data_IF_598645393118
#
_entry.id   IF_598645393118
#
_cell.length_a   1.000
_cell.length_b   1.000
_cell.length_c   1.000
_cell.angle_alpha   90.00
_cell.angle_beta   90.00
_cell.angle_gamma   90.00
#
_symmetry.space_group_name_H-M   'P 1'
#
loop_
_entity.id
_entity.type
_entity.pdbx_description
1 polymer ?
#
# COMPACT_ATOMS: atom_id res chain seq x y z
N UNK A 1 -4.11 -23.12 -3.87
CA UNK A 1 -5.25 -22.72 -3.07
C UNK A 1 -6.87 -22.00 -4.32
N UNK A 2 -7.83 -22.41 -3.83
CA UNK A 2 -8.89 -21.81 -4.84
C UNK A 2 -10.16 -21.61 -3.81
N UNK A 3 -10.19 -20.19 -3.93
CA UNK A 3 -11.37 -19.97 -3.50
C UNK A 3 -12.37 -19.30 -3.75
N UNK A 4 -13.62 -19.86 -3.17
CA UNK A 4 -14.82 -19.61 -3.78
C UNK A 4 -16.16 -18.68 -3.49
N UNK A 5 -16.13 -17.82 -4.18
CA UNK A 5 -16.89 -16.66 -3.74
C UNK A 5 -17.95 -16.72 -4.32
N UNK A 6 -19.55 -16.89 -3.16
CA UNK A 6 -21.06 -17.26 -4.23
C UNK A 6 -21.65 -15.61 -3.32
N UNK A 7 -21.93 -15.00 -4.11
CA UNK A 7 -22.67 -14.18 -3.44
C UNK A 7 -23.20 -13.01 -4.57
N UNK A 8 -22.63 -12.70 -5.56
CA UNK A 8 -22.85 -11.69 -6.60
C UNK A 8 -23.65 -12.15 -8.33
N UNK A 9 -24.22 -11.86 -8.60
CA UNK A 9 -24.63 -12.32 -10.23
C UNK A 9 -24.16 -11.51 -11.12
N UNK A 10 -23.86 -12.11 -12.01
CA UNK A 10 -22.81 -11.95 -13.49
C UNK A 10 -23.40 -10.50 -13.87
N UNK A 11 -22.18 -9.95 -13.90
CA UNK A 11 -21.50 -8.48 -14.52
C UNK A 11 -21.41 -7.39 -13.58
N UNK A 12 -22.00 -7.73 -12.48
CA UNK A 12 -21.60 -6.46 -11.06
C UNK A 12 -20.70 -5.68 -11.04
N UNK A 13 -20.52 -4.53 -11.55
CA UNK A 13 -19.13 -3.51 -11.06
C UNK A 13 -18.42 -3.97 -10.05
N UNK A 14 -19.66 -4.63 -8.76
CA UNK A 14 -18.88 -4.23 -7.37
C UNK A 14 -17.99 -5.48 -7.55
N UNK A 15 -18.05 -6.49 -8.34
CA UNK A 15 -17.29 -7.97 -8.69
C UNK A 15 -16.31 -7.67 -9.08
N UNK A 16 -16.24 -6.75 -10.44
CA UNK A 16 -14.80 -6.20 -10.97
C UNK A 16 -13.73 -5.64 -9.98
N UNK A 17 -14.43 -4.52 -9.41
CA UNK A 17 -13.96 -3.98 -8.54
C UNK A 17 -13.17 -4.54 -7.29
N UNK A 18 -13.91 -5.53 -6.74
CA UNK A 18 -13.62 -6.89 -5.63
C UNK A 18 -12.42 -7.68 -6.61
N UNK A 19 -12.73 -8.24 -7.72
CA UNK A 19 -12.00 -8.97 -8.78
C UNK A 19 -10.09 -8.00 -8.17
N UNK A 20 -10.10 -6.76 -8.84
CA UNK A 20 -8.95 -6.32 -9.13
C UNK A 20 -8.69 -5.80 -7.15
N UNK A 21 -9.61 -5.54 -6.02
CA UNK A 21 -8.85 -5.44 -5.07
C UNK A 21 -8.33 -6.97 -4.07
N UNK A 22 -9.20 -7.91 -4.81
CA UNK A 22 -8.16 -9.31 -4.50
C UNK A 22 -6.95 -9.48 -4.74
N UNK A 23 -6.91 -9.31 -5.51
CA UNK A 23 -5.18 -9.58 -6.58
C UNK A 23 -4.07 -8.75 -5.84
N UNK A 24 -4.48 -7.54 -4.57
CA UNK A 24 -3.66 -6.96 -3.55
C UNK A 24 -3.70 -7.80 -2.73
N UNK A 25 -4.89 -8.48 -2.21
CA UNK A 25 -4.80 -8.87 -0.95
C UNK A 25 -4.24 -10.59 -1.38
N UNK A 26 -3.90 -11.44 -2.55
CA UNK A 26 -3.80 -12.48 -2.71
C UNK A 26 -1.86 -12.16 -2.93
N UNK A 27 -1.41 -11.07 -3.76
CA UNK A 27 -0.35 -10.92 -3.66
C UNK A 27 0.03 -10.73 -2.03
N UNK A 28 -0.40 -10.10 -1.46
CA UNK A 28 0.14 -9.65 0.19
C UNK A 28 0.46 -11.01 0.89
N UNK A 29 -1.06 -12.17 0.55
CA UNK A 29 -0.97 -13.50 1.26
C UNK A 29 0.04 -14.18 0.14
N UNK A 30 0.11 -14.66 -1.11
CA UNK A 30 1.66 -14.85 -1.75
C UNK A 30 3.02 -14.53 -1.08
N UNK A 31 3.05 -13.38 -0.60
CA UNK A 31 4.70 -12.55 -0.38
C UNK A 31 4.44 -13.38 1.42
N UNK A 32 3.18 -13.09 1.85
CA UNK A 32 3.30 -13.75 3.49
C UNK A 32 3.88 -14.96 3.54
N UNK A 33 3.17 -16.69 2.34
CA UNK A 33 3.89 -17.56 2.60
C UNK A 33 4.85 -17.84 1.53
N UNK A 34 6.13 -16.64 1.44
CA UNK A 34 7.03 -17.63 0.34
C UNK A 34 8.05 -16.65 1.48
N UNK A 35 8.07 -15.78 2.21
CA UNK A 35 8.87 -15.06 2.78
C UNK A 35 8.82 -15.25 4.56
N UNK A 36 7.96 -15.46 4.99
CA UNK A 36 7.37 -15.52 6.31
C UNK A 36 6.42 -16.35 6.90
N UNK A 37 6.44 -17.51 6.11
CA UNK A 37 5.56 -18.70 6.49
C UNK A 37 5.63 -18.44 8.35
N UNK A 38 4.31 -18.68 8.57
CA UNK A 38 3.98 -19.36 10.24
C UNK A 38 4.38 -17.97 10.92
N UNK A 39 4.85 -16.94 10.92
CA UNK A 39 4.42 -16.11 11.20
C UNK A 39 3.42 -15.05 11.45
N UNK A 40 2.99 -14.41 12.34
CA UNK A 40 1.65 -13.87 12.62
C UNK A 40 2.41 -11.84 12.17
N UNK A 41 1.82 -11.35 11.00
CA UNK A 41 1.93 -10.00 10.72
C UNK A 41 1.26 -8.77 11.61
N UNK A 42 1.63 -8.05 12.01
CA UNK A 42 1.49 -6.42 12.66
C UNK A 42 1.04 -5.86 11.44
N UNK A 43 -0.18 -5.50 11.20
CA UNK A 43 -0.66 -3.94 9.96
C UNK A 43 -0.94 -2.91 10.68
N UNK A 44 -0.48 -1.76 9.95
CA UNK A 44 -0.59 -0.52 9.35
C UNK A 44 -1.17 -0.16 8.59
N UNK A 45 -2.36 0.62 8.93
CA UNK A 45 -3.13 0.45 7.32
C UNK A 45 -3.46 2.22 7.00
N UNK A 46 -2.39 3.13 6.76
CA UNK A 46 -2.83 4.71 6.86
C UNK A 46 -3.51 4.70 5.49
N UNK A 47 -4.67 5.19 5.67
CA UNK A 47 -5.10 5.87 4.13
C UNK A 47 -6.18 6.92 4.39
N UNK A 48 -5.94 7.61 3.17
CA UNK A 48 -6.79 9.04 3.09
C UNK A 48 -7.67 8.98 1.79
N UNK A 49 -8.67 9.80 2.38
CA UNK A 49 -9.34 9.91 0.78
C UNK A 49 -9.48 11.43 0.29
N UNK A 50 -9.04 11.94 -1.46
CA UNK A 50 -8.57 12.92 -1.85
C UNK A 50 -9.93 13.45 -3.14
N UNK A 51 -10.08 14.60 -3.09
CA UNK A 51 -10.87 14.98 -4.00
C UNK A 51 -10.29 15.00 -5.22
N UNK A 52 -10.04 14.10 -5.67
CA UNK A 52 -8.89 14.10 -7.08
C UNK A 52 -9.00 13.06 -8.27
N UNK A 53 -8.81 12.67 -8.96
CA UNK A 53 -8.71 11.71 -9.85
C UNK A 53 -7.39 10.66 -9.34
N UNK A 54 -7.61 9.36 -9.82
CA UNK A 54 -6.64 8.22 -9.31
C UNK A 54 -5.18 8.48 -9.74
N UNK A 55 -4.97 9.30 -11.31
CA UNK A 55 -3.73 9.37 -11.58
C UNK A 55 -3.13 10.93 -10.89
N UNK A 56 -3.96 11.81 -10.44
CA UNK A 56 -3.37 13.25 -10.22
C UNK A 56 -2.90 12.22 -8.23
N UNK A 57 -4.09 10.94 -7.97
CA UNK A 57 -3.46 10.82 -6.65
C UNK A 57 -2.52 10.34 -6.19
N UNK A 58 -1.78 9.37 -7.47
CA UNK A 58 -0.55 8.91 -7.64
C UNK A 58 0.49 9.72 -8.03
N UNK A 59 0.24 10.95 -8.64
CA UNK A 59 1.04 11.88 -8.38
C UNK A 59 1.74 12.26 -7.57
N UNK A 60 0.65 12.65 -6.72
CA UNK A 60 0.97 13.20 -5.46
C UNK A 60 1.59 12.43 -4.03
N UNK A 61 1.39 11.42 -4.33
CA UNK A 61 1.89 9.76 -3.21
C UNK A 61 3.16 9.87 -3.58
N UNK A 62 3.61 9.61 -5.34
CA UNK A 62 4.78 9.48 -5.75
C UNK A 62 5.56 10.81 -5.48
N UNK A 63 5.40 11.70 -5.96
CA UNK A 63 5.96 13.31 -5.88
C UNK A 63 6.36 13.32 -4.83
N UNK A 64 5.29 13.18 -3.58
CA UNK A 64 5.77 13.28 -2.23
C UNK A 64 6.37 12.67 -1.84
N UNK A 65 6.48 11.27 -2.42
CA UNK A 65 7.73 10.46 -1.68
C UNK A 65 8.94 10.80 -2.55
N UNK A 66 9.38 11.41 -3.21
CA UNK A 66 10.63 11.62 -4.18
C UNK A 66 10.38 10.95 -5.42
N UNK A 67 9.79 9.87 -5.60
CA UNK A 67 9.56 8.64 -6.21
C UNK A 67 9.13 9.45 -7.93
N UNK A 68 10.27 9.77 -8.46
CA UNK A 68 9.67 10.88 -9.87
C UNK A 68 10.04 9.83 -11.18
N UNK A 69 9.93 8.36 -11.17
CA UNK A 69 9.83 7.54 -11.90
C UNK A 69 9.55 6.17 -11.36
N UNK A 70 8.73 5.32 -11.93
CA UNK A 70 8.34 4.19 -11.66
C UNK A 70 9.22 3.42 -11.73
N UNK A 71 9.90 2.71 -10.25
CA UNK A 71 11.04 2.04 -9.71
C UNK A 71 10.46 0.74 -10.56
N UNK A 72 11.68 -0.27 -11.18
CA UNK A 72 11.59 -1.57 -11.78
C UNK A 72 11.45 -2.78 -10.53
N UNK A 73 10.86 -4.09 -11.24
CA UNK A 73 11.35 -4.98 -9.87
C UNK A 73 12.52 -5.52 -10.11
N UNK A 74 12.68 -5.56 -8.67
CA UNK A 74 13.92 -5.81 -8.46
C UNK A 74 15.32 -4.24 -7.51
N UNK A 75 14.07 -3.00 -7.69
CA UNK A 75 15.41 -2.45 -7.43
C UNK A 75 14.56 -2.12 -5.96
N UNK A 76 15.69 -0.80 -5.42
CA UNK A 76 15.65 -0.34 -3.77
C UNK A 76 15.02 0.35 -4.18
N UNK A 77 13.79 0.64 -2.93
CA UNK A 77 13.29 1.59 -2.87
C UNK A 77 13.24 2.08 -1.88
N UNK A 78 13.12 3.43 -1.34
CA UNK A 78 13.67 3.99 0.24
C UNK A 78 13.08 5.38 -0.07
N UNK A 79 11.88 5.28 1.00
CA UNK A 79 10.88 6.28 1.27
C UNK A 79 10.80 7.05 2.75
N UNK A 80 10.31 8.10 3.19
CA UNK A 80 9.85 8.79 4.62
C UNK A 80 8.96 9.56 4.13
N UNK A 81 8.08 9.75 5.46
CA UNK A 81 7.25 10.33 5.94
C UNK A 81 7.87 11.51 7.00
N UNK A 82 8.74 12.16 6.79
CA UNK A 82 9.91 12.96 7.79
C UNK A 82 10.51 12.36 8.54
N UNK A 83 11.19 12.56 9.38
CA UNK A 83 12.76 12.37 9.85
C UNK A 83 12.75 11.17 10.34
N UNK A 84 11.60 10.16 11.52
CA UNK A 84 11.61 9.09 11.99
C UNK A 84 10.87 8.28 11.25
N UNK A 85 10.20 8.44 10.30
CA UNK A 85 8.91 7.16 9.97
C UNK A 85 9.83 6.85 8.41
N UNK A 86 10.29 5.87 8.39
CA UNK A 86 10.63 5.64 7.29
C UNK A 86 10.45 3.81 6.83
N UNK A 87 10.50 4.12 5.16
CA UNK A 87 10.45 2.76 4.92
C UNK A 87 11.21 2.20 3.62
N UNK A 88 11.61 1.41 3.67
CA UNK A 88 12.97 0.34 2.62
C UNK A 88 12.02 -0.67 2.05
N UNK A 89 12.85 -1.01 1.11
CA UNK A 89 12.20 -2.49 0.51
C UNK A 89 13.01 -2.80 -0.81
N UNK A 90 12.35 -3.66 -1.00
CA UNK A 90 12.68 -4.30 -2.77
C UNK A 90 10.97 -4.25 -3.18
N UNK A 91 11.72 -3.43 -4.58
CA UNK A 91 10.43 -3.35 -5.54
C UNK A 91 10.02 -5.13 -6.18
N UNK A 92 8.96 -5.37 -5.65
CA UNK A 92 8.42 -6.71 -6.24
C UNK A 92 7.30 -6.97 -7.03
N UNK A 93 6.77 -5.69 -7.12
CA UNK A 93 5.77 -5.81 -8.15
C UNK A 93 5.40 -4.05 -8.59
N UNK A 94 5.23 -4.00 -9.89
CA UNK A 94 4.56 -2.65 -10.10
C UNK A 94 3.35 -2.37 -10.82
N UNK A 95 2.49 -1.88 -11.05
CA UNK A 95 1.29 -1.28 -11.64
C UNK A 95 1.35 0.01 -11.89
N UNK A 96 0.17 0.47 -12.38
CA UNK A 96 0.18 2.38 -13.17
C UNK A 96 0.21 2.95 -12.24
N UNK A 97 -0.57 2.67 -10.99
CA UNK A 97 -0.70 3.41 -9.89
C UNK A 97 -0.26 2.84 -8.47
N UNK A 98 0.67 1.74 -8.86
CA UNK A 98 0.95 0.86 -7.40
C UNK A 98 2.41 0.22 -7.39
N UNK A 99 2.78 0.30 -5.94
CA UNK A 99 4.05 -0.44 -6.10
C UNK A 99 3.53 -1.11 -4.77
N UNK A 100 4.57 -2.42 -4.82
CA UNK A 100 4.26 -3.62 -4.17
C UNK A 100 5.66 -3.55 -3.41
N UNK A 101 6.23 -4.01 -2.01
CA UNK A 101 7.62 -3.94 -1.83
C UNK A 101 7.77 -5.30 -0.63
N UNK A 102 9.10 -5.48 -1.05
CA UNK A 102 9.66 -6.35 0.65
C UNK A 102 10.36 -5.71 1.26
N UNK A 103 9.83 -5.22 2.38
CA UNK A 103 10.49 -4.25 3.30
C UNK A 103 11.72 -5.02 4.35
N UNK A 104 12.68 -4.29 4.41
CA UNK A 104 13.10 -4.72 5.56
C UNK A 104 13.40 -3.35 6.54
N UNK A 105 12.96 -2.32 5.81
CA UNK A 105 12.83 -0.99 7.02
C UNK A 105 11.26 -0.75 7.12
N UNK A 106 10.83 -0.45 8.14
CA UNK A 106 11.46 -0.45 9.70
C UNK A 106 11.61 -1.59 10.05
N UNK A 107 11.27 -2.85 9.68
CA UNK A 107 11.10 -4.05 9.93
C UNK A 107 10.96 -4.84 8.66
N UNK A 108 11.25 -6.45 8.72
CA UNK A 108 10.89 -6.53 7.75
C UNK A 108 9.44 -7.37 7.50
N UNK A 109 9.12 -7.06 6.07
CA UNK A 109 7.30 -7.21 5.91
C UNK A 109 7.18 -6.61 4.54
N UNK A 110 6.14 -6.49 4.34
CA UNK A 110 5.26 -6.57 2.67
C UNK A 110 4.77 -4.86 3.26
N UNK A 111 5.06 -3.82 2.25
CA UNK A 111 4.99 -2.64 1.65
C UNK A 111 3.95 -2.50 0.51
N UNK A 112 2.75 -1.41 0.78
CA UNK A 112 2.25 -1.34 -0.57
C UNK A 112 1.68 0.55 -0.62
N UNK A 113 2.26 0.94 -1.90
CA UNK A 113 1.58 2.63 -2.05
C UNK A 113 0.46 2.45 -3.31
N UNK A 114 -0.65 3.14 -3.28
CA UNK A 114 -1.37 2.57 -3.93
C UNK A 114 -2.15 4.06 -4.58
N UNK A 115 -2.56 4.20 -5.51
CA UNK A 115 -4.05 5.15 -5.49
C UNK A 115 -4.96 4.71 -6.18
N UNK A 116 -6.28 4.47 -6.00
CA UNK A 116 -7.95 3.48 -6.02
C UNK A 116 -8.77 4.57 -6.30
N UNK A 117 -9.29 3.96 -7.36
CA UNK A 117 -10.88 4.97 -7.45
C UNK A 117 -11.59 4.30 -6.46
N UNK A 118 -12.73 5.16 -5.41
CA UNK A 118 -13.29 4.92 -4.71
C UNK A 118 -15.06 5.78 -5.09
N UNK A 119 -15.12 5.60 -6.42
CA UNK A 119 -16.69 5.87 -6.20
C UNK A 119 -16.94 7.45 -6.14
N UNK A 120 -15.24 8.08 -7.28
CA UNK A 120 -16.11 9.60 -6.69
C UNK A 120 -14.60 10.35 -6.23
N UNK A 121 -14.52 9.58 -5.48
CA UNK A 121 -12.82 9.86 -4.67
C UNK A 121 -11.97 9.21 -5.10
N UNK A 122 -10.59 9.45 -4.77
CA UNK A 122 -9.30 8.57 -4.74
C UNK A 122 -9.16 8.49 -3.49
N UNK A 123 -8.77 6.87 -3.28
CA UNK A 123 -8.54 6.26 -1.67
C UNK A 123 -6.62 6.18 -1.95
N UNK A 124 -6.40 6.56 -1.36
CA UNK A 124 -4.60 6.54 -1.15
C UNK A 124 -3.98 6.11 -0.07
N UNK A 125 -3.12 4.98 -0.13
CA UNK A 125 -2.83 4.07 1.01
C UNK A 125 -1.61 4.00 0.86
N UNK A 126 -0.99 3.81 2.13
CA UNK A 126 0.37 3.42 2.52
C UNK A 126 0.27 2.20 3.53
N UNK A 127 0.00 0.99 2.84
CA UNK A 127 -0.57 -0.27 3.66
C UNK A 127 0.56 -1.13 3.95
N UNK A 128 1.24 -1.75 5.22
CA UNK A 128 2.48 -2.29 5.81
C UNK A 128 1.69 -3.36 6.71
N UNK A 129 2.36 -4.55 6.08
CA UNK A 129 2.38 -5.52 7.25
C UNK A 129 3.67 -6.22 7.56
N UNK A 130 3.85 -5.64 8.69
CA UNK A 130 5.20 -6.05 9.62
C UNK A 130 5.39 -7.29 10.51
N UNK A 131 6.50 -7.60 10.21
CA UNK A 131 6.53 -8.81 11.24
C UNK A 131 7.53 -8.64 12.38
N UNK A 132 7.54 -9.27 13.51
CA UNK A 132 7.98 -10.09 14.47
C UNK A 132 7.90 -8.92 15.94
N UNK A 133 8.70 -8.49 17.01
CA UNK A 133 8.08 -7.71 17.58
C UNK A 133 8.73 -5.93 17.21
N UNK A 134 9.77 -6.22 16.39
CA UNK A 134 10.08 -4.42 16.13
C UNK A 134 9.59 -3.74 14.92
N UNK A 135 8.64 -4.96 14.24
CA UNK A 135 7.11 -4.61 13.28
C UNK A 135 6.31 -4.39 14.01
N UNK A 136 5.99 -4.80 15.44
CA UNK A 136 4.89 -4.72 15.78
C UNK A 136 4.72 -2.84 16.35
N UNK A 137 6.30 -2.68 16.95
CA UNK A 137 6.66 -1.48 17.87
C UNK A 137 6.91 -0.33 16.40
N UNK A 138 7.05 -0.82 15.51
CA UNK A 138 6.96 0.50 14.00
C UNK A 138 5.17 0.56 13.90
N UNK A 139 4.83 -0.70 13.60
CA UNK A 139 3.49 -0.52 13.13
C UNK A 139 2.85 0.61 14.00
N UNK A 140 3.13 0.22 15.27
CA UNK A 140 1.65 1.48 16.57
C UNK A 140 2.29 2.21 16.47
N UNK A 141 3.92 2.53 15.82
CA UNK A 141 4.60 4.20 15.60
C UNK A 141 4.34 4.59 14.66
N UNK A 142 4.11 4.23 13.52
CA UNK A 142 4.27 4.50 12.40
C UNK A 142 2.84 5.19 11.81
N UNK A 143 1.60 4.21 12.05
CA UNK A 143 0.53 4.18 11.73
C UNK A 143 0.09 5.89 11.42
N UNK A 144 0.14 6.65 12.68
CA UNK A 144 -0.42 7.53 13.17
C UNK A 144 0.59 8.77 11.91
N UNK A 145 1.86 8.20 12.16
CA UNK A 145 2.70 9.49 11.08
C UNK A 145 2.80 9.23 9.43
N UNK A 146 2.25 8.21 9.28
CA UNK A 146 1.80 8.04 7.82
C UNK A 146 0.69 8.91 7.34
N UNK A 147 -0.61 8.17 8.05
CA UNK A 147 -1.41 9.35 7.63
C UNK A 147 -1.31 10.40 8.01
N UNK A 148 -0.94 11.40 8.81
CA UNK A 148 -0.72 12.81 9.12
C UNK A 148 0.31 13.29 8.18
N UNK A 149 0.91 12.17 7.56
CA UNK A 149 1.79 12.88 6.83
C UNK A 149 0.55 12.92 4.60
N UNK A 150 -0.11 11.91 4.73
CA UNK A 150 -1.03 11.41 3.78
C UNK A 150 -1.79 12.80 3.81
N UNK A 151 -2.37 13.32 4.78
CA UNK A 151 -3.11 14.16 4.99
C UNK A 151 -2.45 15.78 4.85
N UNK A 152 -1.38 16.01 5.03
CA UNK A 152 -0.19 16.89 5.25
C UNK A 152 0.08 16.89 2.82
N UNK A 153 -0.58 16.03 2.71
CA UNK A 153 0.33 16.09 1.02
C UNK A 153 -1.57 16.05 0.17
N UNK A 154 -2.91 16.55 0.80
CA UNK A 154 -3.75 16.90 0.40
C UNK A 154 -3.97 17.18 -0.38
N UNK A 155 -3.87 17.54 -1.81
CA UNK A 155 -4.62 18.99 -2.66
C UNK A 155 -5.64 19.76 -2.00
N UNK A 156 -5.10 20.88 -2.41
CA UNK A 156 -6.17 22.19 -1.62
C UNK A 156 -7.77 21.38 -2.52
N UNK A 157 -8.63 22.40 -1.40
CA UNK A 157 -10.05 21.72 -2.13
C UNK A 157 -10.08 23.58 -2.02
N UNK A 158 -10.24 23.64 -3.52
CA UNK A 158 -11.25 25.25 -3.79
C UNK A 158 -12.65 25.05 -3.49
#
# INVERSE_FOLDING_TARGET
>A
MRLHNAGFGDGDPQYDAMVDGWKLFMANLQLHLEHFAGQTATSALPMVMWPVTPEEGWEILAGGLGINQMPAVGDRLDVAAGDDTKLGGTVIETGPRRISLLLDTPAPGTGFLTSEDDGGFTMVSVWLYLYGPDGAAAAERDDASWRAWLDSQAPATD
#
